data_IF_417505567091
#
_entry.id   IF_417505567091
#
_cell.length_a   1.000
_cell.length_b   1.000
_cell.length_c   1.000
_cell.angle_alpha   90.00
_cell.angle_beta   90.00
_cell.angle_gamma   90.00
#
_symmetry.space_group_name_H-M   'P 1'
#
loop_
_entity.id
_entity.type
_entity.pdbx_description
1 polymer ?
#
# COMPACT_ATOMS: atom_id res chain seq x y z
N UNK A 1 0.15 -21.93 7.52
CA UNK A 1 -0.29 -20.82 6.69
C UNK A 1 0.69 -21.24 5.52
N UNK A 2 2.31 -21.08 6.20
CA UNK A 2 3.32 -21.35 4.91
C UNK A 2 3.73 -22.33 4.24
N UNK A 3 3.40 -23.40 5.02
CA UNK A 3 2.80 -24.97 3.71
C UNK A 3 2.04 -24.46 2.52
N UNK A 4 0.78 -23.70 3.01
CA UNK A 4 -0.06 -23.64 1.98
C UNK A 4 0.11 -22.36 0.85
N UNK A 5 0.85 -21.47 1.09
CA UNK A 5 1.56 -20.49 0.06
C UNK A 5 2.67 -20.89 -0.89
N UNK A 6 2.94 -22.20 -1.19
CA UNK A 6 4.03 -22.83 -1.07
C UNK A 6 5.67 -22.26 -0.94
N UNK A 7 6.79 -22.80 -1.60
CA UNK A 7 7.90 -22.71 -1.16
C UNK A 7 8.58 -21.59 -1.22
N UNK A 8 7.88 -20.83 -2.08
CA UNK A 8 8.44 -19.66 -2.17
C UNK A 8 7.97 -18.42 -1.29
N UNK A 9 6.75 -19.02 -0.28
CA UNK A 9 6.62 -18.16 1.24
C UNK A 9 8.04 -18.51 1.82
N UNK A 10 8.46 -19.65 2.43
CA UNK A 10 9.57 -19.74 2.99
C UNK A 10 10.98 -18.87 2.69
N UNK A 11 10.95 -19.25 1.33
CA UNK A 11 12.29 -18.02 1.15
C UNK A 11 12.22 -16.51 1.07
N UNK A 12 10.65 -16.36 0.98
CA UNK A 12 10.14 -14.67 1.04
C UNK A 12 10.56 -14.57 3.01
N UNK A 13 10.24 -15.49 3.94
CA UNK A 13 10.33 -14.93 5.15
C UNK A 13 11.84 -15.93 5.57
N UNK A 14 12.33 -16.28 4.86
CA UNK A 14 14.25 -16.40 5.04
C UNK A 14 15.11 -14.91 4.84
N UNK A 15 14.08 -14.30 3.70
CA UNK A 15 14.88 -13.00 3.31
C UNK A 15 14.59 -11.84 4.48
N UNK A 16 13.41 -12.08 5.47
CA UNK A 16 13.12 -11.13 5.99
C UNK A 16 13.78 -11.33 7.47
N UNK A 17 14.27 -10.04 8.86
CA UNK A 17 15.26 -9.88 9.35
C UNK A 17 14.17 -10.47 10.85
N UNK A 18 13.26 -11.74 10.50
CA UNK A 18 12.68 -12.23 11.79
C UNK A 18 13.28 -12.92 12.30
N UNK A 19 13.60 -12.49 14.12
CA UNK A 19 13.94 -13.71 15.22
C UNK A 19 13.33 -15.17 14.82
N UNK A 20 14.09 -16.04 15.77
CA UNK A 20 13.64 -17.24 15.84
C UNK A 20 12.24 -17.61 16.70
N UNK A 21 12.66 -16.58 17.64
CA UNK A 21 11.23 -16.24 18.45
C UNK A 21 10.12 -15.32 17.80
N UNK A 22 10.33 -14.77 16.92
CA UNK A 22 9.03 -14.21 15.77
C UNK A 22 8.41 -15.12 14.47
N UNK A 23 9.46 -15.81 14.15
CA UNK A 23 9.37 -16.58 13.10
C UNK A 23 8.03 -17.96 14.00
N UNK A 24 8.33 -18.06 15.10
CA UNK A 24 7.22 -19.19 15.69
C UNK A 24 6.18 -18.46 15.65
N UNK A 25 6.00 -17.53 16.23
CA UNK A 25 4.75 -16.58 16.13
C UNK A 25 4.13 -16.17 15.22
N UNK A 26 2.87 -16.49 15.16
CA UNK A 26 1.76 -17.00 13.71
C UNK A 26 1.64 -15.25 13.06
N UNK A 27 1.40 -14.32 15.22
CA UNK A 27 1.01 -13.13 14.37
C UNK A 27 2.08 -12.17 13.90
N UNK A 28 3.43 -12.16 14.23
CA UNK A 28 4.49 -11.84 13.46
C UNK A 28 4.95 -12.22 12.11
N UNK A 29 4.91 -13.33 11.82
CA UNK A 29 4.69 -14.44 10.52
C UNK A 29 3.75 -13.29 9.51
N UNK A 30 2.45 -13.49 9.86
CA UNK A 30 1.36 -12.69 9.02
C UNK A 30 1.53 -11.34 8.82
N UNK A 31 2.20 -10.32 9.73
CA UNK A 31 1.80 -9.21 9.37
C UNK A 31 3.53 -8.71 8.33
N UNK A 32 4.50 -9.69 8.92
CA UNK A 32 5.61 -9.80 7.98
C UNK A 32 5.30 -10.16 6.40
N UNK A 33 4.46 -10.64 6.34
CA UNK A 33 3.92 -11.04 5.09
C UNK A 33 2.95 -10.52 4.43
N UNK A 34 1.92 -9.63 5.62
CA UNK A 34 1.00 -8.60 4.81
C UNK A 34 1.86 -6.95 4.45
N UNK A 35 3.00 -6.89 5.36
CA UNK A 35 4.08 -5.68 4.37
C UNK A 35 5.04 -6.05 3.55
N UNK A 36 4.94 -7.68 3.07
CA UNK A 36 5.79 -7.73 2.06
C UNK A 36 4.88 -7.99 0.94
N UNK A 37 3.54 -7.90 0.69
CA UNK A 37 2.93 -8.35 -0.10
C UNK A 37 1.33 -7.22 -0.54
N UNK A 38 1.65 -6.67 0.63
CA UNK A 38 0.85 -4.93 0.19
C UNK A 38 2.02 -4.24 -0.71
N UNK A 39 1.78 -3.85 -1.58
CA UNK A 39 2.26 -2.74 -2.54
C UNK A 39 2.33 -1.63 -1.31
N UNK A 40 3.67 -1.15 -1.23
CA UNK A 40 3.95 0.13 -0.27
C UNK A 40 3.28 1.02 -1.02
N UNK A 41 2.58 2.02 -0.64
CA UNK A 41 1.64 2.59 -0.86
C UNK A 41 2.45 4.14 -1.09
N UNK A 42 3.61 4.48 -2.75
CA UNK A 42 4.05 5.43 -2.51
C UNK A 42 3.84 6.70 -2.64
N UNK A 43 3.35 7.20 -1.20
CA UNK A 43 2.72 8.41 -0.76
C UNK A 43 2.99 9.64 -1.73
N UNK A 44 4.71 9.40 -1.87
CA UNK A 44 5.41 10.25 -2.75
C UNK A 44 4.37 10.86 -4.43
N UNK A 45 4.40 9.33 -4.95
CA UNK A 45 3.83 9.36 -6.19
C UNK A 45 2.46 9.76 -6.21
N UNK A 46 1.37 9.07 -5.38
CA UNK A 46 0.54 9.72 -4.98
C UNK A 46 0.11 10.81 -4.93
N UNK A 47 1.07 11.85 -4.15
CA UNK A 47 0.53 13.44 -4.18
C UNK A 47 1.30 14.01 -4.95
N UNK A 48 2.07 13.17 -5.64
CA UNK A 48 2.61 13.92 -7.42
C UNK A 48 1.43 13.85 -7.93
N UNK A 49 0.76 12.81 -8.12
CA UNK A 49 -0.58 12.18 -8.87
C UNK A 49 -1.66 13.43 -9.12
N UNK A 50 -1.95 13.83 -7.61
CA UNK A 50 -2.59 14.56 -6.90
C UNK A 50 -2.24 16.05 -7.56
N UNK A 51 -0.95 16.53 -7.63
CA UNK A 51 -0.76 17.74 -7.73
C UNK A 51 -0.72 18.56 -9.07
N UNK A 52 -0.16 17.66 -9.53
CA UNK A 52 -0.51 17.26 -11.68
C UNK A 52 -1.77 17.27 -11.83
N UNK A 53 -2.63 16.78 -11.25
CA UNK A 53 -4.22 16.76 -11.82
C UNK A 53 -4.43 18.01 -12.21
N UNK A 54 -4.80 18.07 -13.62
CA UNK A 54 -5.58 19.30 -13.89
C UNK A 54 -6.43 18.81 -14.86
N UNK A 55 -7.79 20.05 -14.59
CA UNK A 55 -9.50 19.87 -15.08
C UNK A 55 -9.36 19.57 -16.86
N UNK A 56 -9.53 18.70 -17.28
CA UNK A 56 -9.39 18.83 -18.77
C UNK A 56 -10.88 19.58 -19.69
N UNK A 57 -10.17 19.77 -20.95
CA UNK A 57 -11.20 20.65 -21.78
C UNK A 57 -13.03 20.22 -21.29
N UNK A 58 -13.26 19.31 -21.20
CA UNK A 58 -14.60 18.21 -21.53
C UNK A 58 -14.80 17.85 -20.39
N UNK A 59 -14.01 17.74 -19.06
CA UNK A 59 -14.99 17.39 -17.79
C UNK A 59 -15.36 18.49 -16.79
N UNK A 60 -16.51 17.87 -16.31
CA UNK A 60 -17.32 18.71 -15.70
C UNK A 60 -16.68 18.88 -14.73
N UNK A 61 -16.82 20.13 -14.22
CA UNK A 61 -16.52 20.72 -12.13
C UNK A 61 -16.39 19.54 -11.33
N UNK A 62 -18.21 18.36 -11.32
CA UNK A 62 -18.65 17.88 -10.47
C UNK A 62 -17.29 16.58 -10.48
N UNK A 63 -17.27 15.74 -11.96
CA UNK A 63 -16.26 15.17 -12.56
C UNK A 63 -14.88 14.90 -11.51
N UNK A 64 -14.51 16.41 -11.92
CA UNK A 64 -13.12 16.97 -11.55
C UNK A 64 -12.85 16.41 -9.82
N UNK A 65 -13.97 17.42 -9.15
CA UNK A 65 -13.71 17.54 -8.20
C UNK A 65 -13.69 15.74 -7.09
N UNK A 66 -14.43 15.00 -8.10
CA UNK A 66 -14.88 13.85 -7.19
C UNK A 66 -13.00 13.47 -7.45
N UNK A 67 -12.67 13.42 -8.41
CA UNK A 67 -11.57 12.33 -9.13
C UNK A 67 -10.33 13.13 -8.13
N UNK A 68 -10.57 14.30 -7.56
CA UNK A 68 -9.66 14.40 -6.85
C UNK A 68 -9.84 14.54 -5.32
N UNK A 69 -11.08 14.19 -4.74
CA UNK A 69 -11.35 13.18 -3.72
C UNK A 69 -10.89 11.79 -3.43
N UNK A 70 -10.93 11.30 -4.76
CA UNK A 70 -10.44 9.92 -5.04
C UNK A 70 -9.00 9.55 -5.24
N UNK A 71 -8.21 10.74 -5.20
CA UNK A 71 -7.06 11.33 -5.56
C UNK A 71 -6.10 11.28 -3.89
N UNK A 72 -6.97 12.13 -3.23
CA UNK A 72 -6.48 12.38 -2.21
C UNK A 72 -6.45 11.04 -0.73
N UNK A 73 -7.85 10.37 -1.16
CA UNK A 73 -7.82 9.35 0.11
C UNK A 73 -6.07 8.35 0.28
N UNK A 74 -5.15 8.42 -1.34
CA UNK A 74 -4.43 7.75 -0.95
C UNK A 74 -3.38 8.53 -1.15
N UNK A 75 -3.10 9.94 -0.84
CA UNK A 75 -1.81 10.98 -0.39
C UNK A 75 -1.61 11.05 1.09
N UNK A 76 -2.83 10.42 2.46
CA UNK A 76 -2.38 10.36 3.13
C UNK A 76 -2.21 12.31 3.85
N UNK A 77 -2.92 12.47 3.53
CA UNK A 77 -3.35 14.11 3.99
C UNK A 77 -3.38 14.28 5.48
N UNK A 78 -3.62 13.60 6.00
CA UNK A 78 -4.42 13.07 7.58
C UNK A 78 -5.42 14.44 7.64
N UNK A 79 -5.19 15.55 8.69
CA UNK A 79 -5.97 16.35 9.10
C UNK A 79 -6.32 17.38 7.66
N UNK A 80 -5.50 16.95 6.90
CA UNK A 80 -5.79 17.70 5.32
C UNK A 80 -7.00 17.29 4.72
N UNK A 81 -7.61 16.34 4.75
CA UNK A 81 -8.34 15.65 4.06
C UNK A 81 -9.97 16.03 3.62
#
# INVERSE_FOLDING_TARGET
>A
LIYCMGDEADDILRGQALSDVQRQQYQAVKDTLDIYFVPRKNIIYERARFNQRVQLTNETVDSFVTALYALAENCNYGALR
#
